data_IF_353295687991
#
_entry.id   IF_353295687991
#
_cell.length_a   1.000
_cell.length_b   1.000
_cell.length_c   1.000
_cell.angle_alpha   90.00
_cell.angle_beta   90.00
_cell.angle_gamma   90.00
#
_symmetry.space_group_name_H-M   'P 1'
#
loop_
_entity.id
_entity.type
_entity.pdbx_description
1 polymer ?
#
# COMPACT_ATOMS: atom_id res chain seq x y z
N UNK A 1 15.49 11.02 23.48
CA UNK A 1 14.43 11.71 22.92
C UNK A 1 14.01 10.51 21.92
N UNK A 2 13.62 9.43 21.95
CA UNK A 2 13.48 8.61 20.89
C UNK A 2 12.38 9.06 19.66
N UNK A 3 13.26 9.12 19.00
CA UNK A 3 12.45 9.81 17.10
C UNK A 3 10.94 9.10 17.33
N UNK A 4 9.94 10.00 17.20
CA UNK A 4 8.59 8.71 16.70
C UNK A 4 8.18 8.42 15.17
N UNK A 5 9.62 8.56 14.47
CA UNK A 5 9.67 8.39 13.25
C UNK A 5 10.50 7.18 12.86
N UNK A 6 10.91 6.25 13.41
CA UNK A 6 11.81 5.07 13.15
C UNK A 6 10.40 3.84 13.73
N UNK A 7 9.58 3.78 12.22
CA UNK A 7 8.89 2.18 12.46
C UNK A 7 9.78 1.60 11.90
N UNK A 8 10.08 0.24 12.37
CA UNK A 8 10.86 -0.76 12.18
C UNK A 8 10.88 -1.26 11.29
N UNK A 9 10.87 -1.20 9.84
CA UNK A 9 10.40 -1.80 8.72
C UNK A 9 11.62 -2.76 8.34
N UNK A 10 11.41 -3.90 9.03
CA UNK A 10 12.36 -5.02 9.55
C UNK A 10 11.89 -6.07 8.20
N UNK A 11 12.65 -6.99 7.81
CA UNK A 11 11.95 -8.11 7.67
C UNK A 11 11.28 -9.17 8.84
N UNK A 12 10.53 -9.33 9.22
CA UNK A 12 9.73 -10.61 9.67
C UNK A 12 10.48 -11.45 9.80
N UNK A 13 11.18 -12.40 11.27
CA UNK A 13 11.83 -13.80 11.07
C UNK A 13 10.47 -14.80 10.60
N UNK A 14 9.46 -14.62 10.73
CA UNK A 14 8.47 -15.94 10.10
C UNK A 14 7.30 -14.68 9.58
N UNK A 15 5.98 -15.64 8.92
CA UNK A 15 5.07 -14.73 8.49
C UNK A 15 4.25 -14.86 10.19
N UNK A 16 3.58 -13.52 10.02
CA UNK A 16 2.74 -13.23 11.46
C UNK A 16 0.45 -13.68 10.29
N UNK A 17 0.11 -14.20 10.64
CA UNK A 17 -1.14 -14.44 10.61
C UNK A 17 -1.97 -13.13 10.88
N UNK A 18 -2.88 -12.38 9.96
CA UNK A 18 -3.97 -11.23 10.21
C UNK A 18 -4.73 -11.56 11.39
N UNK A 19 -4.80 -10.90 12.24
CA UNK A 19 -5.94 -10.90 13.38
C UNK A 19 -6.96 -9.83 13.39
N UNK A 20 -8.43 -10.10 13.57
CA UNK A 20 -9.35 -9.09 13.76
C UNK A 20 -8.47 -7.68 14.66
N UNK A 21 -8.52 -6.63 14.40
CA UNK A 21 -7.94 -5.24 15.00
C UNK A 21 -6.75 -4.97 14.50
N UNK A 22 -5.85 -5.98 13.55
CA UNK A 22 -4.97 -5.64 13.29
C UNK A 22 -4.88 -5.14 11.72
N UNK A 23 -3.71 -4.25 11.59
CA UNK A 23 -3.32 -4.15 10.09
C UNK A 23 -1.99 -4.15 9.75
N UNK A 24 -1.55 -4.82 8.23
CA UNK A 24 -0.42 -5.30 8.12
C UNK A 24 0.19 -4.42 6.64
N UNK A 25 1.23 -3.09 6.92
CA UNK A 25 1.78 -2.60 5.98
C UNK A 25 3.28 -3.18 5.61
N UNK A 26 3.56 -3.52 4.54
CA UNK A 26 4.30 -4.36 3.58
C UNK A 26 4.60 -3.21 2.92
N UNK A 27 6.11 -2.79 2.85
CA UNK A 27 7.37 -2.32 1.84
C UNK A 27 8.22 -3.12 1.39
N UNK A 28 7.93 -2.70 -0.47
CA UNK A 28 9.49 -3.05 -0.82
C UNK A 28 10.04 -2.75 -1.73
N UNK A 29 11.12 -2.51 -2.28
CA UNK A 29 11.56 -1.96 -3.19
C UNK A 29 11.30 -2.78 -5.00
N UNK A 30 11.15 -2.15 -5.80
CA UNK A 30 11.24 -3.08 -6.98
C UNK A 30 12.50 -3.22 -7.71
N UNK A 31 14.02 -2.98 -7.41
CA UNK A 31 14.64 -3.25 -7.27
C UNK A 31 15.06 -4.95 -6.98
N UNK A 32 14.87 -5.71 -7.02
CA UNK A 32 14.18 -7.62 -6.66
C UNK A 32 15.30 -7.69 -7.75
N UNK A 33 15.93 -9.43 -7.50
CA UNK A 33 16.69 -10.10 -8.38
C UNK A 33 15.68 -10.61 -9.19
N UNK A 34 16.06 -10.89 -10.38
CA UNK A 34 15.26 -11.11 -11.39
C UNK A 34 13.93 -12.88 -11.28
N UNK A 35 15.18 -13.54 -10.52
CA UNK A 35 14.34 -14.66 -10.16
C UNK A 35 13.30 -14.32 -9.19
N UNK A 36 12.82 -13.73 -8.49
CA UNK A 36 11.75 -12.49 -7.39
C UNK A 36 10.96 -12.34 -8.27
N UNK A 37 11.59 -11.37 -9.03
CA UNK A 37 10.82 -11.27 -10.40
C UNK A 37 9.61 -12.08 -11.22
N UNK A 38 10.34 -12.95 -11.87
CA UNK A 38 9.72 -14.07 -12.63
C UNK A 38 8.80 -14.70 -11.66
N UNK A 39 9.03 -15.28 -10.62
CA UNK A 39 8.06 -16.03 -9.58
C UNK A 39 6.98 -14.95 -9.53
N UNK A 40 7.06 -13.83 -8.94
CA UNK A 40 5.93 -12.91 -8.51
C UNK A 40 5.04 -12.37 -10.16
N UNK A 41 5.97 -12.55 -10.79
CA UNK A 41 5.17 -12.37 -12.46
C UNK A 41 4.30 -13.59 -12.76
N UNK A 42 4.35 -15.00 -12.22
CA UNK A 42 4.50 -16.20 -12.50
C UNK A 42 3.13 -16.39 -11.84
N UNK A 43 2.23 -15.60 -10.50
CA UNK A 43 1.36 -15.78 -10.02
C UNK A 43 0.39 -14.39 -10.53
N UNK A 44 0.51 -14.01 -11.53
CA UNK A 44 -0.44 -12.82 -12.49
C UNK A 44 -1.77 -13.71 -12.82
N UNK A 45 -2.49 -13.26 -12.71
CA UNK A 45 -3.62 -13.87 -14.46
C UNK A 45 -3.51 -13.13 -15.81
N UNK A 46 -3.98 -14.15 -16.46
CA UNK A 46 -3.41 -13.58 -17.70
C UNK A 46 -4.37 -12.51 -18.42
N UNK A 47 -5.08 -11.46 -17.30
CA UNK A 47 -5.84 -10.29 -17.80
C UNK A 47 -4.89 -9.50 -17.16
N UNK A 48 -3.82 -9.64 -16.05
CA UNK A 48 -2.52 -8.72 -15.01
C UNK A 48 -1.77 -8.87 -15.94
N UNK A 49 -1.42 -9.76 -16.62
CA UNK A 49 0.01 -10.00 -17.60
C UNK A 49 -0.23 -9.53 -18.88
N UNK A 50 -1.93 -9.52 -19.72
CA UNK A 50 -1.85 -8.18 -20.49
C UNK A 50 -1.83 -6.72 -20.10
N UNK A 51 -2.57 -6.94 -19.04
CA UNK A 51 -2.03 -4.89 -18.40
C UNK A 51 -0.55 -4.81 -18.31
N UNK A 52 -0.02 -5.40 -17.35
CA UNK A 52 1.52 -5.60 -16.95
C UNK A 52 2.13 -5.07 -18.43
N UNK A 53 1.84 -5.67 -19.44
CA UNK A 53 2.38 -5.78 -21.24
C UNK A 53 2.18 -4.56 -21.66
N UNK A 54 1.50 -3.85 -20.96
CA UNK A 54 0.37 -2.65 -21.54
C UNK A 54 1.35 -1.17 -20.81
N UNK A 55 1.70 -1.16 -20.23
CA UNK A 55 3.13 -0.07 -19.43
C UNK A 55 4.02 0.20 -20.41
N UNK A 56 4.04 1.40 -20.68
CA UNK A 56 4.86 1.99 -21.69
C UNK A 56 6.55 1.96 -21.10
N UNK A 57 6.51 2.12 -19.95
CA UNK A 57 8.17 2.39 -19.69
C UNK A 57 8.55 0.86 -18.54
N UNK A 58 9.57 0.46 -18.60
CA UNK A 58 9.86 -0.49 -17.54
C UNK A 58 9.55 -0.39 -16.14
N UNK A 59 9.86 0.52 -15.41
CA UNK A 59 9.66 0.91 -14.57
C UNK A 59 8.08 0.98 -13.52
N UNK A 60 7.16 1.33 -14.62
CA UNK A 60 5.72 1.19 -14.44
C UNK A 60 5.43 -0.40 -14.28
N UNK A 61 5.63 -0.84 -15.10
CA UNK A 61 5.52 -2.43 -15.45
C UNK A 61 6.11 -2.99 -14.40
N UNK A 62 7.11 -3.09 -13.83
CA UNK A 62 8.12 -3.71 -12.89
C UNK A 62 6.76 -3.45 -11.28
N UNK A 63 6.88 -1.83 -11.11
CA UNK A 63 6.09 -1.87 -9.86
C UNK A 63 4.21 -2.27 -9.80
N UNK A 64 4.35 -2.41 -11.12
CA UNK A 64 2.67 -3.20 -11.18
C UNK A 64 2.68 -4.73 -11.11
N UNK A 65 4.39 -5.24 -11.46
CA UNK A 65 4.44 -7.03 -11.77
C UNK A 65 4.62 -7.13 -9.96
N UNK A 66 5.43 -6.39 -9.58
CA UNK A 66 5.77 -6.57 -8.29
C UNK A 66 4.75 -6.16 -7.26
N UNK A 67 3.69 -4.87 -7.55
CA UNK A 67 2.59 -5.03 -6.78
C UNK A 67 1.68 -6.05 -6.83
N UNK A 68 1.34 -6.76 -7.91
CA UNK A 68 0.23 -7.26 -8.08
C UNK A 68 0.80 -8.46 -7.69
N UNK A 69 1.63 -9.28 -8.10
CA UNK A 69 2.14 -10.12 -7.74
C UNK A 69 2.52 -10.57 -6.10
N UNK A 70 2.81 -9.71 -5.49
CA UNK A 70 3.42 -9.42 -3.57
C UNK A 70 1.88 -9.56 -3.47
N UNK A 71 1.32 -8.67 -3.75
CA UNK A 71 -0.18 -8.95 -3.08
C UNK A 71 -0.91 -10.37 -3.18
N UNK A 72 -0.63 -11.17 -4.44
CA UNK A 72 -1.04 -12.68 -4.24
C UNK A 72 -0.65 -13.08 -3.61
N UNK A 73 1.04 -13.23 -3.52
CA UNK A 73 1.56 -13.78 -2.82
C UNK A 73 1.57 -13.72 -0.98
N UNK A 74 1.07 -12.58 -0.90
CA UNK A 74 0.53 -11.94 0.58
C UNK A 74 -0.65 -12.34 0.94
N UNK A 75 -1.38 -12.13 -0.02
CA UNK A 75 -3.39 -12.90 0.54
C UNK A 75 -2.98 -14.48 0.68
N UNK A 76 -2.13 -15.17 -0.14
CA UNK A 76 -2.06 -16.65 -0.21
C UNK A 76 -1.80 -17.10 1.03
N UNK A 77 -0.90 -16.45 1.47
CA UNK A 77 -0.27 -16.54 2.56
C UNK A 77 -1.57 -16.45 4.02
N UNK A 78 -2.41 -15.64 3.86
CA UNK A 78 -3.20 -15.03 4.86
C UNK A 78 -4.33 -15.95 4.49
N UNK A 79 -4.68 -16.48 3.69
CA UNK A 79 -5.65 -17.26 3.20
C UNK A 79 -5.04 -19.05 3.23
N UNK A 80 -4.46 -19.20 3.74
CA UNK A 80 -3.58 -20.63 3.22
C UNK A 80 -4.19 -21.00 1.61
N UNK A 81 -4.39 -20.12 0.80
CA UNK A 81 -4.29 -20.21 -0.77
C UNK A 81 -3.16 -20.24 -1.42
N UNK A 82 -3.58 -20.56 -2.73
CA UNK A 82 -2.57 -20.26 -3.90
C UNK A 82 -2.42 -19.30 -4.37
N UNK A 83 -1.41 -18.05 -4.48
CA UNK A 83 -1.54 -16.71 -4.99
C UNK A 83 -2.36 -16.88 -6.72
N UNK A 84 -1.94 -18.14 -7.13
CA UNK A 84 -2.49 -18.06 -8.42
C UNK A 84 -3.94 -17.95 -8.91
N UNK A 85 -4.49 -18.69 -7.63
CA UNK A 85 -5.80 -19.10 -7.85
C UNK A 85 -6.87 -17.84 -7.28
N UNK A 86 -6.54 -16.75 -6.54
CA UNK A 86 -7.25 -15.62 -5.73
C UNK A 86 -7.68 -15.07 -7.23
N UNK A 87 -8.95 -14.91 -7.13
CA UNK A 87 -9.90 -14.37 -7.59
C UNK A 87 -9.97 -12.45 -7.12
N UNK A 88 -9.66 -11.88 -8.11
CA UNK A 88 -10.44 -10.19 -7.66
C UNK A 88 -11.26 -10.08 -8.71
N UNK A 89 -12.58 -9.05 -7.91
CA UNK A 89 -13.11 -8.51 -8.71
C UNK A 89 -12.86 -6.91 -8.65
N UNK A 90 -13.40 -5.81 -9.52
CA UNK A 90 -12.90 -4.65 -10.04
C UNK A 90 -14.22 -3.63 -9.26
N UNK A 91 -14.35 -2.66 -8.68
CA UNK A 91 -15.42 -1.88 -7.75
C UNK A 91 -15.25 -0.54 -9.09
N UNK A 92 -16.09 -0.22 -9.14
CA UNK A 92 -16.37 1.47 -10.11
C UNK A 92 -15.36 2.01 -10.46
N UNK A 93 -14.59 2.09 -9.56
CA UNK A 93 -13.20 3.29 -9.63
C UNK A 93 -11.94 2.32 -10.04
N UNK A 94 -12.14 1.22 -10.11
CA UNK A 94 -10.82 0.21 -10.46
C UNK A 94 -10.14 -0.72 -9.43
N UNK A 95 -10.71 -0.24 -7.98
CA UNK A 95 -10.14 -0.82 -6.57
C UNK A 95 -10.23 -2.87 -6.94
N UNK A 96 -9.16 -3.16 -6.44
CA UNK A 96 -9.41 -4.79 -6.78
C UNK A 96 -9.64 -5.18 -5.22
N UNK A 97 -10.53 -6.15 -5.36
CA UNK A 97 -11.41 -6.52 -4.27
C UNK A 97 -11.22 -7.60 -4.00
N UNK A 98 -10.89 -8.43 -3.14
CA UNK A 98 -10.86 -10.02 -3.02
C UNK A 98 -12.57 -10.79 -3.50
N UNK A 99 -12.55 -11.45 -3.60
CA UNK A 99 -13.46 -12.68 -4.24
C UNK A 99 -13.10 -13.88 -3.51
N UNK A 100 -14.01 -13.43 -2.41
CA UNK A 100 -13.93 -14.95 -2.01
C UNK A 100 -15.70 -15.46 -1.20
N UNK A 101 -15.37 -16.35 -1.39
CA UNK A 101 -17.11 -16.99 -1.60
C UNK A 101 -17.14 -17.44 -0.15
N UNK A 102 -16.16 -17.52 0.59
CA UNK A 102 -16.30 -18.09 1.68
C UNK A 102 -16.59 -16.87 2.78
N UNK A 103 -16.53 -16.04 2.51
CA UNK A 103 -16.69 -15.14 3.29
C UNK A 103 -15.65 -14.41 3.96
N UNK A 104 -14.58 -14.42 3.43
CA UNK A 104 -13.51 -13.58 4.41
C UNK A 104 -12.78 -12.02 4.27
N UNK A 105 -12.89 -11.58 5.48
CA UNK A 105 -12.69 -10.38 6.04
C UNK A 105 -11.76 -9.56 5.62
N UNK A 106 -10.51 -9.83 4.90
CA UNK A 106 -9.37 -9.23 4.77
C UNK A 106 -9.69 -8.08 3.49
N UNK A 107 -9.38 -6.67 3.94
CA UNK A 107 -9.54 -5.59 2.97
C UNK A 107 -7.99 -5.44 2.74
N UNK A 108 -7.79 -4.60 1.70
CA UNK A 108 -6.54 -4.22 1.20
C UNK A 108 -6.10 -3.11 0.15
N UNK A 109 -5.08 -2.84 0.25
CA UNK A 109 -5.17 -1.70 -0.81
C UNK A 109 -3.37 -1.40 -1.06
N UNK A 110 -2.74 -1.05 -2.34
CA UNK A 110 -1.51 -0.50 -2.76
C UNK A 110 -1.28 0.36 -3.57
N UNK A 111 -0.30 1.06 -2.94
CA UNK A 111 0.23 2.11 -3.68
C UNK A 111 1.71 1.92 -4.33
N UNK A 112 1.72 2.91 -4.67
CA UNK A 112 3.40 3.10 -5.24
C UNK A 112 4.25 3.82 -5.97
N UNK A 113 5.32 4.55 -5.71
CA UNK A 113 5.61 5.79 -6.37
C UNK A 113 7.35 5.25 -6.47
N UNK A 114 7.71 5.86 -7.47
CA UNK A 114 9.10 6.12 -8.09
C UNK A 114 9.76 4.01 -7.73
N UNK A 115 10.93 3.70 -6.81
CA UNK A 115 10.97 2.55 -6.69
C UNK A 115 10.55 1.78 -5.75
N UNK A 116 9.34 2.44 -4.76
CA UNK A 116 8.30 1.44 -3.87
C UNK A 116 7.49 1.15 -4.16
N UNK A 117 6.53 0.26 -3.57
CA UNK A 117 5.00 -0.41 -3.22
C UNK A 117 5.21 -0.62 -1.83
N UNK A 118 3.78 -0.42 -2.02
CA UNK A 118 3.21 -0.66 -0.29
C UNK A 118 2.07 -0.85 -0.33
N UNK A 119 1.72 -1.76 0.49
CA UNK A 119 0.57 -2.66 0.89
C UNK A 119 0.36 -2.56 1.88
N UNK A 120 -1.18 -2.44 2.07
CA UNK A 120 -1.65 -2.45 3.67
C UNK A 120 -2.70 -3.65 3.52
N UNK A 121 -3.20 -4.49 4.64
CA UNK A 121 -3.78 -5.40 4.81
C UNK A 121 -4.55 -5.24 6.16
N UNK A 122 -5.96 -5.34 5.67
CA UNK A 122 -6.81 -4.98 7.48
C UNK A 122 -7.96 -6.68 7.41
N UNK A 123 -8.25 -6.71 8.70
CA UNK A 123 -9.60 -7.78 8.94
C UNK A 123 -10.65 -6.95 9.09
N UNK A 124 -11.18 -6.98 8.17
CA UNK A 124 -12.88 -6.73 8.40
C UNK A 124 -13.22 -5.03 8.12
N UNK A 125 -11.88 -4.08 8.24
CA UNK A 125 -11.66 -2.87 8.21
C UNK A 125 -11.56 -2.39 7.25
N UNK A 126 -11.87 -1.20 5.96
CA UNK A 126 -11.74 -0.92 5.06
C UNK A 126 -10.76 -0.17 5.50
N UNK A 127 -9.50 -0.40 4.07
CA UNK A 127 -8.36 0.04 4.24
C UNK A 127 -7.87 1.11 2.81
N UNK A 128 -6.92 1.92 3.14
CA UNK A 128 -6.56 3.12 2.03
C UNK A 128 -4.84 2.99 2.41
N UNK A 129 -3.73 3.38 1.48
CA UNK A 129 -2.88 3.26 1.90
C UNK A 129 -2.18 4.26 0.60
N UNK A 130 -1.21 5.28 1.09
CA UNK A 130 -0.73 5.98 0.22
C UNK A 130 0.68 6.32 0.24
N UNK A 131 1.49 6.51 -0.93
CA UNK A 131 2.72 6.65 -1.04
C UNK A 131 3.81 7.56 -2.05
N UNK A 132 3.77 8.43 -1.78
CA UNK A 132 4.62 9.23 -2.74
C UNK A 132 6.12 9.45 -2.47
N UNK A 133 7.02 9.90 -3.33
CA UNK A 133 7.93 9.86 -3.39
C UNK A 133 8.36 11.55 -3.93
N UNK A 134 9.16 12.32 -2.70
CA UNK A 134 8.98 13.64 -1.89
C UNK A 134 10.08 13.95 -3.44
N UNK A 135 9.49 15.15 -4.31
CA UNK A 135 10.41 15.29 -5.47
C UNK A 135 10.08 16.63 -5.46
N UNK A 136 10.25 17.63 -6.29
CA UNK A 136 10.13 19.36 -7.02
C UNK A 136 8.38 18.90 -7.66
N UNK A 137 7.26 19.74 -7.34
CA UNK A 137 6.45 19.73 -7.63
C UNK A 137 6.27 21.39 -7.96
N UNK A 138 6.42 21.63 -9.09
CA UNK A 138 6.16 22.93 -9.77
C UNK A 138 4.38 23.59 -9.27
N UNK A 139 3.64 22.96 -9.68
CA UNK A 139 2.41 22.99 -9.48
C UNK A 139 1.63 23.22 -7.90
N UNK A 140 2.82 22.51 -7.10
CA UNK A 140 2.23 22.53 -5.39
C UNK A 140 1.13 23.10 -4.76
N UNK A 141 1.39 24.14 -4.60
CA UNK A 141 0.58 25.51 -4.55
C UNK A 141 -0.58 24.91 -4.99
N UNK A 142 -0.78 25.60 -6.33
CA UNK A 142 -2.12 25.54 -7.17
C UNK A 142 -3.03 23.95 -6.95
N UNK A 143 -2.26 22.93 -6.84
CA UNK A 143 -2.60 21.58 -6.29
C UNK A 143 -3.19 21.69 -4.61
N UNK A 144 -2.30 22.33 -3.79
CA UNK A 144 -2.78 22.35 -2.42
C UNK A 144 -4.00 23.57 -2.34
N UNK A 145 -4.45 24.68 -3.11
CA UNK A 145 -5.46 25.23 -2.74
C UNK A 145 -6.85 25.03 -3.37
N UNK A 146 -6.31 23.63 -4.64
CA UNK A 146 -7.81 23.04 -4.89
C UNK A 146 -8.19 21.62 -3.97
N UNK A 147 -7.20 21.42 -3.26
CA UNK A 147 -7.86 19.64 -2.70
C UNK A 147 -7.24 20.13 -1.20
N UNK A 148 -6.68 21.12 -0.34
CA UNK A 148 -6.11 21.36 0.77
C UNK A 148 -7.14 22.12 1.73
N UNK A 149 -6.97 21.79 2.90
CA UNK A 149 -8.61 22.86 3.73
C UNK A 149 -7.62 24.10 4.15
N UNK A 150 -8.17 25.08 4.18
CA UNK A 150 -7.66 26.80 4.69
C UNK A 150 -6.34 26.55 5.36
N UNK A 151 -6.60 25.84 6.61
CA UNK A 151 -5.45 25.30 7.99
C UNK A 151 -4.13 24.50 6.96
N UNK A 152 -4.42 23.43 5.93
CA UNK A 152 -3.28 22.79 5.58
C UNK A 152 -2.93 23.94 4.59
N UNK A 153 -3.38 24.57 4.20
CA UNK A 153 -2.64 25.85 2.88
C UNK A 153 -1.50 26.26 3.90
N UNK A 154 -2.30 27.00 5.07
CA UNK A 154 -1.51 27.90 6.08
C UNK A 154 -0.11 27.26 6.38
N UNK A 155 -0.61 26.18 6.61
CA UNK A 155 0.50 25.03 7.11
C UNK A 155 1.82 24.73 6.40
N UNK A 156 1.44 24.53 4.68
CA UNK A 156 2.25 24.55 3.42
C UNK A 156 3.32 25.69 2.96
N UNK A 157 2.12 26.87 3.40
CA UNK A 157 2.88 28.11 3.05
C UNK A 157 3.67 28.96 4.42
N UNK A 158 3.58 28.26 5.82
CA UNK A 158 4.63 28.46 6.50
C UNK A 158 5.95 27.56 6.80
N UNK A 159 5.83 26.47 5.99
CA UNK A 159 6.63 25.45 5.85
C UNK A 159 8.25 25.75 5.66
N UNK A 160 8.22 26.64 5.19
CA UNK A 160 9.80 27.25 4.67
C UNK A 160 10.59 26.45 3.78
N UNK A 161 11.63 25.55 4.06
CA UNK A 161 12.07 24.75 3.69
C UNK A 161 11.80 23.54 3.54
N UNK A 162 10.94 22.88 4.71
CA UNK A 162 10.33 21.72 4.62
C UNK A 162 8.89 21.84 3.49
N UNK A 163 8.73 22.85 2.95
CA UNK A 163 7.60 23.31 2.30
C UNK A 163 6.93 21.43 1.01
N UNK A 164 8.12 21.01 0.56
CA UNK A 164 7.70 19.76 0.00
C UNK A 164 7.90 18.68 0.79
N UNK A 165 8.31 18.22 1.98
CA UNK A 165 7.46 17.36 2.76
C UNK A 165 6.22 17.82 3.50
N UNK A 166 5.91 18.37 3.31
CA UNK A 166 4.44 19.22 4.32
C UNK A 166 3.70 19.11 3.06
N UNK A 167 4.01 19.40 2.06
CA UNK A 167 3.18 19.08 0.73
C UNK A 167 2.65 17.46 0.69
N UNK A 168 3.88 17.21 0.47
CA UNK A 168 3.32 15.23 0.08
C UNK A 168 3.12 14.12 1.68
N UNK A 169 3.10 14.98 2.61
CA UNK A 169 2.43 14.42 3.84
C UNK A 169 0.82 14.82 3.95
N UNK A 170 0.34 15.97 3.45
CA UNK A 170 -0.65 16.14 3.67
C UNK A 170 -1.98 15.65 2.09
N UNK A 171 -0.28 15.30 1.05
CA UNK A 171 -1.65 14.39 0.10
C UNK A 171 -1.47 13.49 0.17
N UNK A 172 -0.53 12.70 0.76
CA UNK A 172 -0.38 11.08 1.09
C UNK A 172 -1.81 10.61 2.13
N UNK A 173 -1.63 11.74 2.57
CA UNK A 173 -2.88 11.23 3.52
C UNK A 173 -4.46 11.69 3.15
N UNK A 174 -4.57 12.21 2.34
CA UNK A 174 -5.75 12.66 1.77
C UNK A 174 -5.74 11.60 0.47
N UNK A 175 -4.97 11.16 -0.03
CA UNK A 175 -5.18 9.74 -0.89
C UNK A 175 -5.41 8.72 -0.35
N UNK A 176 -4.82 8.57 0.68
CA UNK A 176 -4.82 7.65 2.01
C UNK A 176 -6.66 6.93 2.07
N UNK A 177 -7.12 8.18 2.77
CA UNK A 177 -8.37 8.62 3.11
C UNK A 177 -9.50 8.32 1.63
N UNK A 178 -9.22 8.67 0.42
CA UNK A 178 -10.07 8.55 -0.70
C UNK A 178 -9.90 7.00 -0.70
N UNK A 179 -8.55 6.19 -0.78
CA UNK A 179 -8.49 4.64 -1.09
C UNK A 179 -9.13 4.36 -0.03
N UNK A 180 -9.63 4.57 0.86
CA UNK A 180 -10.03 3.79 2.15
C UNK A 180 -11.35 3.79 2.15
N UNK A 181 -12.03 5.09 1.61
CA UNK A 181 -13.45 5.22 1.47
C UNK A 181 -14.21 4.89 0.12
N UNK A 182 -13.08 4.44 -0.47
CA UNK A 182 -13.64 3.89 -1.61
C UNK A 182 -14.34 4.52 -2.90
N UNK A 183 -13.87 6.27 -2.53
CA UNK A 183 -14.04 6.85 -3.49
C UNK A 183 -13.33 8.03 -3.86
N UNK A 184 -13.18 7.88 -5.56
CA UNK A 184 -12.16 9.28 -6.34
C UNK A 184 -12.28 10.58 -5.64
N UNK A 185 -11.47 11.01 -5.87
CA UNK A 185 -12.05 12.71 -5.90
C UNK A 185 -13.29 13.28 -6.67
N UNK A 186 -14.45 12.62 -6.87
CA UNK A 186 -15.80 13.13 -7.64
C UNK A 186 -17.04 12.36 -7.55
N UNK A 187 -16.33 11.70 -6.45
CA UNK A 187 -17.51 11.02 -5.75
C UNK A 187 -18.19 11.42 -4.89
N UNK A 188 -19.51 11.17 -4.71
CA UNK A 188 -20.35 11.63 -4.07
C UNK A 188 -21.05 10.51 -3.01
N UNK A 189 -20.18 10.09 -2.24
CA UNK A 189 -20.45 9.17 -0.87
C UNK A 189 -20.69 9.66 0.40
N UNK A 190 -21.43 9.19 1.52
CA UNK A 190 -21.51 9.71 3.20
C UNK A 190 -20.15 8.74 3.44
N UNK A 191 -18.97 10.07 3.74
CA UNK A 191 -17.89 9.29 4.59
C UNK A 191 -17.94 8.70 5.55
N UNK A 192 -17.36 7.60 5.53
CA UNK A 192 -17.60 6.38 6.66
C UNK A 192 -17.00 7.13 7.80
N UNK A 193 -17.81 7.40 8.73
CA UNK A 193 -17.84 7.84 9.89
C UNK A 193 -16.79 7.12 10.57
N UNK A 194 -15.93 7.98 11.43
CA UNK A 194 -14.62 7.01 12.44
C UNK A 194 -13.47 6.53 11.76
N UNK A 195 -12.96 7.35 9.96
CA UNK A 195 -11.62 6.87 9.54
C UNK A 195 -10.59 7.42 10.47
N UNK A 196 -9.49 6.87 10.44
CA UNK A 196 -8.60 7.33 11.62
C UNK A 196 -6.71 7.25 10.27
N UNK A 197 -6.07 8.14 10.33
CA UNK A 197 -4.93 8.08 9.37
C UNK A 197 -3.92 8.42 10.31
N UNK A 198 -2.86 7.38 9.75
CA UNK A 198 -1.30 7.57 10.27
C UNK A 198 -0.58 7.94 9.18
N UNK A 199 0.61 8.84 9.37
CA UNK A 199 1.54 8.76 8.73
C UNK A 199 2.67 7.84 8.91
N UNK A 200 3.61 7.80 7.85
CA UNK A 200 4.53 6.01 7.44
C UNK A 200 5.71 6.90 6.68
N UNK A 201 6.71 6.71 6.97
CA UNK A 201 7.78 7.08 6.67
C UNK A 201 8.24 5.74 6.01
N UNK A 202 8.38 4.92 4.49
CA UNK A 202 8.38 3.33 4.74
C UNK A 202 10.15 3.86 4.03
N UNK A 203 10.77 4.98 3.38
CA UNK A 203 12.12 5.11 3.13
C UNK A 203 12.79 6.32 3.11
N UNK A 204 14.14 6.61 3.13
CA UNK A 204 14.23 8.01 3.02
C UNK A 204 13.82 8.74 1.63
N UNK A 205 13.42 9.45 1.42
CA UNK A 205 13.08 10.43 0.29
C UNK A 205 11.27 10.02 0.18
N UNK A 206 10.65 9.24 0.89
CA UNK A 206 9.28 8.93 0.78
C UNK A 206 8.21 9.15 1.92
N UNK A 207 7.51 9.91 1.36
CA UNK A 207 5.67 10.09 2.20
C UNK A 207 4.77 9.11 2.18
N UNK A 208 4.39 8.64 3.41
CA UNK A 208 3.13 8.05 2.97
C UNK A 208 2.29 8.18 4.00
N UNK A 209 1.04 7.74 3.62
CA UNK A 209 -0.35 7.67 4.58
C UNK A 209 -0.73 5.76 4.56
N UNK A 210 -1.61 5.46 5.86
CA UNK A 210 -2.68 4.86 5.80
C UNK A 210 -3.76 5.20 6.39
N UNK A 211 -4.96 4.85 5.94
CA UNK A 211 -6.10 5.28 6.38
C UNK A 211 -6.98 3.81 7.02
N UNK A 212 -7.55 3.74 8.05
CA UNK A 212 -8.39 2.54 8.37
C UNK A 212 -9.92 3.24 8.74
N UNK A 213 -10.79 2.45 8.69
CA UNK A 213 -12.05 2.08 9.16
C UNK A 213 -12.22 1.71 10.76
N UNK A 214 -11.37 2.03 11.42
CA UNK A 214 -11.28 1.81 12.81
C UNK A 214 -10.53 2.33 13.76
N UNK A 215 -11.06 3.31 14.35
CA UNK A 215 -9.62 3.95 15.85
C UNK A 215 -9.02 3.09 16.40
N UNK A 216 -9.37 1.71 16.75
CA UNK A 216 -8.54 1.27 17.68
C UNK A 216 -7.59 0.07 16.75
N UNK A 217 -6.94 0.85 15.74
CA UNK A 217 -6.26 -0.37 14.96
C UNK A 217 -4.86 -0.39 15.04
N UNK A 218 -4.13 -1.50 15.53
CA UNK A 218 -3.04 -1.94 15.69
C UNK A 218 -2.24 -2.20 14.66
N UNK A 219 -1.42 -0.93 13.97
CA UNK A 219 -0.34 -2.06 12.87
C UNK A 219 0.72 -2.09 12.90
N UNK A 220 1.50 -2.75 12.08
CA UNK A 220 2.49 -3.60 12.27
C UNK A 220 2.76 -3.44 11.07
N UNK A 221 3.96 -2.34 10.64
CA UNK A 221 5.01 -2.20 9.84
C UNK A 221 5.98 -3.06 9.35
N UNK A 222 6.22 -3.71 7.82
CA UNK A 222 7.28 -5.02 7.80
C UNK A 222 7.41 -4.45 6.42
N UNK A 223 8.82 -4.76 6.37
CA UNK A 223 9.83 -4.81 5.07
C UNK A 223 9.84 -6.26 4.52
N UNK A 224 9.18 -6.43 2.87
CA UNK A 224 9.12 -7.72 2.41
C UNK A 224 10.30 -7.96 1.90
N UNK A 225 10.88 -9.09 1.75
CA UNK A 225 11.81 -9.50 1.30
C UNK A 225 11.73 -11.34 1.43
N UNK A 226 12.01 -11.67 -0.09
CA UNK A 226 11.90 -13.23 -0.43
C UNK A 226 12.19 -14.50 0.70
N UNK A 227 13.21 -13.75 1.74
CA UNK A 227 13.40 -15.04 2.19
C UNK A 227 12.76 -15.29 3.47
N UNK A 228 11.80 -14.48 3.91
CA UNK A 228 10.43 -14.26 4.57
C UNK A 228 9.55 -15.58 4.86
N UNK A 229 9.78 -16.34 3.18
CA UNK A 229 8.44 -17.12 2.87
C UNK A 229 9.52 -17.91 1.96
N UNK A 230 10.55 -17.95 2.20
CA UNK A 230 10.89 -19.81 1.76
C UNK A 230 11.20 -20.60 2.67
N UNK A 231 10.70 -22.18 2.36
CA UNK A 231 11.08 -22.68 2.87
C UNK A 231 12.53 -22.81 3.98
N UNK A 232 11.90 -23.18 4.80
CA UNK A 232 13.65 -23.03 5.86
C UNK A 232 14.30 -24.62 5.60
N UNK A 233 15.66 -24.32 4.55
CA UNK A 233 15.88 -25.85 4.41
C UNK A 233 16.19 -26.20 5.71
N UNK A 234 15.21 -27.53 5.81
CA UNK A 234 15.57 -28.28 6.99
C UNK A 234 14.20 -28.95 7.46
N UNK A 235 12.68 -28.61 6.93
CA UNK A 235 11.69 -29.17 7.34
C UNK A 235 10.69 -30.19 5.74
N UNK A 236 11.73 -31.31 5.85
CA UNK A 236 11.26 -32.24 4.77
C UNK A 236 9.44 -32.75 5.64
N UNK A 237 8.50 -32.03 4.82
CA UNK A 237 7.53 -32.71 4.95
C UNK A 237 7.35 -34.29 4.49
N UNK A 238 7.65 -35.17 5.57
CA UNK A 238 7.21 -36.72 5.39
C UNK A 238 6.01 -36.42 4.92
#
# INVERSE_FOLDING_TARGET
MESLFDLNWTAPADFTPLKPGESHIWATSIDQPLSVYFELKSFLSLDEQVKAARFRTSQSRQQFVLGRGLLRKLLGYYLDEHPSELSFVYGEHGKPILFNPIGGSIRFNVSHTGELVLLAFSFADEIGVDVEQVRSVPEADVIAERFFSREEVAELANAGAEKRDVFFKIWTCKEALLKCSGVGFGGNTSPCKDLTVHELRPAPGYMAAVAVASPETHFQTMRWSHEIFSPRAGVMML
#
